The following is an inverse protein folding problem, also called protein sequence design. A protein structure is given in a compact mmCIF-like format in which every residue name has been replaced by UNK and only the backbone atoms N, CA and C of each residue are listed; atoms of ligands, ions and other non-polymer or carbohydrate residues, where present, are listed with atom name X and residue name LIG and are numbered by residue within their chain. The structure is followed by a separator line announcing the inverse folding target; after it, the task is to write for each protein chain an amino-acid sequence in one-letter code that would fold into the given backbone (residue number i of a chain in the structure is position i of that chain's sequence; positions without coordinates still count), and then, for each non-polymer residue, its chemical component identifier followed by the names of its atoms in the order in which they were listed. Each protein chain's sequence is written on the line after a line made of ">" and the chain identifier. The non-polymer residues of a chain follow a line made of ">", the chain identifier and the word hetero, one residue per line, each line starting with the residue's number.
data_IF_423650238602
#
_entry.id   IF_423650238602
#
_cell.length_a   1.000
_cell.length_b   1.000
_cell.length_c   1.000
_cell.angle_alpha   90.00
_cell.angle_beta   90.00
_cell.angle_gamma   90.00
#
_symmetry.space_group_name_H-M   'P 1'
#
loop_
_entity.id
_entity.type
_entity.pdbx_description
1 polymer ?
#
# COMPACT_ATOMS: atom_id res chain seq x y z
N UNK A 1 36.61 -30.17 34.75
CA UNK A 1 36.76 -28.98 33.69
C UNK A 1 35.42 -27.88 33.89
N UNK A 2 36.05 -26.67 33.56
CA UNK A 2 35.52 -26.04 33.32
C UNK A 2 34.44 -26.09 32.22
N UNK A 3 33.14 -26.29 32.70
CA UNK A 3 32.08 -26.09 31.51
C UNK A 3 31.63 -25.01 31.14
N UNK A 4 32.86 -24.64 29.66
CA UNK A 4 32.70 -23.61 28.65
C UNK A 4 31.44 -23.93 28.16
N UNK A 5 30.20 -23.63 28.77
CA UNK A 5 28.87 -23.32 28.07
C UNK A 5 29.46 -22.55 27.10
N UNK A 6 29.13 -22.77 25.54
CA UNK A 6 28.94 -21.54 24.39
C UNK A 6 27.97 -20.81 24.50
N UNK A 7 28.34 -19.63 24.42
CA UNK A 7 27.69 -18.11 24.97
C UNK A 7 27.28 -18.01 23.41
N UNK A 8 26.12 -18.64 22.69
CA UNK A 8 25.23 -18.39 21.67
C UNK A 8 24.61 -17.16 21.25
N UNK A 9 26.13 -16.40 20.47
CA UNK A 9 25.77 -14.80 20.25
C UNK A 9 24.35 -14.47 19.56
N UNK A 10 23.87 -14.06 20.70
CA UNK A 10 22.48 -12.91 20.60
C UNK A 10 22.47 -12.41 19.14
N UNK A 11 21.71 -12.80 17.96
CA UNK A 11 21.44 -12.61 16.85
C UNK A 11 21.10 -11.15 16.84
N UNK A 12 21.81 -10.22 16.43
CA UNK A 12 21.52 -8.51 15.90
C UNK A 12 20.35 -7.68 16.77
N UNK A 13 20.84 -7.06 17.46
CA UNK A 13 20.48 -5.50 18.37
C UNK A 13 19.82 -4.86 17.81
N UNK A 14 19.33 -4.68 16.58
CA UNK A 14 19.13 -3.91 15.50
C UNK A 14 17.68 -3.49 15.39
N UNK A 15 16.98 -4.91 15.21
CA UNK A 15 15.70 -5.09 16.01
C UNK A 15 14.99 -4.91 16.69
N UNK A 16 15.65 -5.09 17.77
CA UNK A 16 15.29 -5.41 19.52
C UNK A 16 15.36 -3.28 19.49
N UNK A 17 15.45 -2.12 19.22
CA UNK A 17 15.60 -0.86 19.29
C UNK A 17 14.82 -0.51 18.82
N UNK A 18 13.91 -0.84 17.37
CA UNK A 18 12.89 -0.37 17.11
C UNK A 18 11.93 -0.89 17.62
N UNK A 19 11.93 -2.12 18.35
CA UNK A 19 10.30 -2.41 19.35
C UNK A 19 10.02 -1.30 20.36
N UNK A 20 11.48 -1.17 21.26
CA UNK A 20 11.09 -0.31 22.39
C UNK A 20 10.63 0.65 22.01
N UNK A 21 11.48 1.62 20.95
CA UNK A 21 11.02 2.93 20.17
C UNK A 21 9.71 2.59 20.29
N UNK A 22 9.18 2.03 19.28
CA UNK A 22 7.60 2.31 18.72
C UNK A 22 6.80 2.09 20.37
N UNK A 23 7.24 1.08 21.49
CA UNK A 23 6.60 0.54 22.97
C UNK A 23 6.69 1.97 23.33
N UNK A 24 7.63 2.50 23.37
CA UNK A 24 8.21 3.54 24.43
C UNK A 24 7.06 4.82 23.26
N UNK A 25 6.91 5.60 22.76
CA UNK A 25 6.07 6.29 21.91
C UNK A 25 4.78 6.19 21.76
N UNK A 26 3.73 4.95 22.14
CA UNK A 26 2.49 4.26 22.11
C UNK A 26 2.63 4.49 23.60
N UNK A 27 2.99 4.44 24.75
CA UNK A 27 2.78 4.27 25.98
C UNK A 27 2.85 5.86 26.37
N UNK A 28 3.70 6.78 25.79
CA UNK A 28 3.71 8.07 25.82
C UNK A 28 1.94 8.51 25.72
N UNK A 29 1.57 8.20 24.63
CA UNK A 29 0.22 8.74 24.39
C UNK A 29 -0.78 8.43 25.41
N UNK A 30 -0.89 7.32 26.31
CA UNK A 30 -1.30 6.38 26.71
C UNK A 30 -1.45 6.86 27.86
N UNK A 31 -0.58 7.16 28.43
CA UNK A 31 0.11 7.46 29.74
C UNK A 31 -0.39 9.10 30.09
N UNK A 32 -0.73 9.65 28.90
CA UNK A 32 -0.98 11.47 29.21
C UNK A 32 -2.41 11.80 28.87
N UNK A 33 -3.91 10.77 29.05
CA UNK A 33 -4.90 11.04 29.12
C UNK A 33 -5.47 11.69 30.59
N UNK A 34 -4.34 11.62 31.34
CA UNK A 34 -4.39 12.87 32.63
C UNK A 34 -4.64 14.24 32.47
N UNK A 35 -5.42 14.73 32.11
CA UNK A 35 -5.91 16.38 32.67
C UNK A 35 -5.34 16.76 31.46
N UNK A 36 -5.43 17.11 29.90
CA UNK A 36 -5.06 18.34 29.25
C UNK A 36 -6.36 19.45 29.53
N UNK A 37 -5.76 20.34 30.81
CA UNK A 37 -6.65 21.56 31.31
C UNK A 37 -6.89 22.35 29.89
N UNK A 38 -7.98 22.88 29.91
CA UNK A 38 -8.85 23.66 29.19
C UNK A 38 -8.31 25.05 29.32
N UNK A 39 -7.27 25.53 30.30
CA UNK A 39 -6.88 26.54 30.13
C UNK A 39 -5.87 26.63 29.47
N UNK A 40 -5.78 27.80 28.49
CA UNK A 40 -5.80 28.36 27.70
C UNK A 40 -3.75 27.58 27.22
N UNK A 41 -4.01 26.97 25.86
CA UNK A 41 -2.30 27.10 25.36
C UNK A 41 -1.86 27.49 24.92
N UNK A 42 -0.73 27.13 25.21
CA UNK A 42 0.67 28.19 24.58
C UNK A 42 1.01 27.53 23.15
N UNK A 43 1.72 28.61 22.62
CA UNK A 43 2.43 28.22 21.36
C UNK A 43 3.21 27.16 21.19
N UNK A 44 4.27 26.88 22.60
CA UNK A 44 4.49 26.09 22.31
C UNK A 44 4.14 24.49 23.29
N UNK A 45 3.27 24.34 24.14
CA UNK A 45 2.51 23.39 23.90
C UNK A 45 1.93 22.43 22.99
N UNK A 46 0.96 23.86 21.88
CA UNK A 46 0.47 22.95 20.78
C UNK A 46 2.08 22.47 19.47
N UNK A 47 3.35 23.91 19.51
CA UNK A 47 4.11 22.78 18.74
C UNK A 47 4.54 21.63 19.44
N UNK A 48 4.74 21.90 20.68
CA UNK A 48 5.17 20.12 21.33
C UNK A 48 4.91 19.06 21.10
N UNK A 49 3.04 19.26 21.21
CA UNK A 49 2.13 18.10 20.90
C UNK A 49 1.74 18.00 19.30
N UNK A 50 2.41 18.96 18.55
CA UNK A 50 2.45 18.05 16.89
C UNK A 50 3.57 17.76 16.95
N UNK A 51 4.87 17.98 17.46
CA UNK A 51 5.97 16.99 17.03
C UNK A 51 5.87 15.78 17.71
N UNK A 52 5.62 15.77 18.94
CA UNK A 52 4.80 14.49 19.39
C UNK A 52 4.70 13.32 18.52
N UNK A 53 3.37 14.21 18.05
CA UNK A 53 2.36 13.03 17.08
C UNK A 53 3.11 12.71 15.97
N UNK A 54 3.70 13.60 15.16
CA UNK A 54 4.96 13.53 14.23
C UNK A 54 5.58 12.39 14.45
N UNK A 55 6.37 12.42 15.44
CA UNK A 55 7.75 11.03 16.14
C UNK A 55 6.59 10.11 16.26
N UNK A 56 5.66 9.71 17.06
CA UNK A 56 4.67 8.51 17.30
C UNK A 56 4.66 8.05 15.74
N UNK A 57 4.05 9.00 15.01
CA UNK A 57 3.40 8.81 13.11
C UNK A 57 4.72 8.10 12.09
N UNK A 58 5.92 8.69 12.66
CA UNK A 58 7.10 8.27 11.95
C UNK A 58 7.77 6.91 12.23
N UNK A 59 7.71 6.87 13.66
CA UNK A 59 8.10 5.59 14.43
C UNK A 59 6.91 4.19 14.08
N UNK A 60 5.58 4.97 13.84
CA UNK A 60 4.53 3.75 13.24
C UNK A 60 5.21 3.52 12.17
N UNK A 61 5.10 4.51 11.41
CA UNK A 61 4.95 4.29 9.81
C UNK A 61 6.54 3.65 9.68
N UNK A 62 7.87 4.13 10.13
CA UNK A 62 8.56 2.89 9.98
C UNK A 62 8.24 1.43 10.34
N UNK A 63 7.76 1.33 11.26
CA UNK A 63 7.39 0.24 11.73
C UNK A 63 6.14 -0.92 11.30
N UNK A 64 5.49 -0.57 10.25
CA UNK A 64 4.76 -0.86 8.80
C UNK A 64 5.32 -0.91 7.44
N UNK A 65 6.18 0.00 6.88
CA UNK A 65 7.23 -0.06 6.09
C UNK A 65 8.35 -0.98 6.22
N UNK A 66 8.74 -1.79 7.30
CA UNK A 66 10.13 -2.48 7.25
C UNK A 66 10.24 -3.34 8.13
N UNK A 67 10.21 -2.75 9.38
CA UNK A 67 10.77 -3.55 11.15
C UNK A 67 9.40 -4.54 11.39
N UNK A 68 8.05 -4.64 10.81
CA UNK A 68 7.23 -5.68 10.60
C UNK A 68 7.52 -6.96 9.95
N UNK A 69 8.13 -6.62 8.77
CA UNK A 69 8.42 -7.36 7.93
C UNK A 69 9.80 -8.39 7.78
N UNK A 70 10.75 -7.72 8.43
CA UNK A 70 11.95 -7.72 9.48
C UNK A 70 11.70 -9.28 10.83
N UNK A 71 10.89 -8.46 11.26
CA UNK A 71 10.26 -9.93 12.48
C UNK A 71 9.79 -10.75 12.11
N UNK A 72 9.32 -10.84 10.96
CA UNK A 72 8.20 -11.91 10.65
C UNK A 72 9.21 -12.85 9.84
N UNK A 73 10.46 -12.06 9.15
CA UNK A 73 11.24 -12.96 8.09
C UNK A 73 12.35 -13.71 9.57
N UNK A 74 12.82 -13.07 10.77
CA UNK A 74 13.25 -13.55 11.47
C UNK A 74 12.30 -15.17 12.57
N UNK A 75 11.12 -14.40 12.79
CA UNK A 75 10.34 -15.73 13.05
C UNK A 75 10.18 -16.99 12.23
N UNK A 76 9.65 -16.64 10.75
CA UNK A 76 9.99 -17.77 9.84
C UNK A 76 11.31 -18.24 9.64
N UNK A 77 12.54 -17.80 10.19
CA UNK A 77 13.70 -18.44 9.63
C UNK A 77 13.60 -19.35 10.95
N UNK A 78 13.78 -18.80 12.47
CA UNK A 78 13.48 -19.39 13.65
C UNK A 78 12.60 -20.82 13.52
N UNK A 79 11.55 -20.68 12.72
CA UNK A 79 10.68 -21.95 12.60
C UNK A 79 11.34 -23.01 11.86
N UNK A 80 12.46 -22.89 10.29
CA UNK A 80 12.51 -23.74 9.70
C UNK A 80 13.95 -24.02 10.69
N UNK A 81 15.06 -23.43 11.29
CA UNK A 81 15.83 -24.03 12.60
C UNK A 81 15.05 -24.94 13.40
N UNK A 82 13.92 -24.50 13.93
CA UNK A 82 13.50 -25.51 14.66
C UNK A 82 12.48 -26.93 14.18
N UNK A 83 12.43 -27.16 12.92
CA UNK A 83 12.11 -27.85 12.08
C UNK A 83 13.44 -28.71 11.32
N UNK A 84 14.48 -27.91 11.25
CA UNK A 84 15.73 -29.02 11.13
C UNK A 84 15.97 -29.19 12.78
N UNK A 85 16.27 -29.14 13.73
CA UNK A 85 16.41 -29.53 14.70
C UNK A 85 15.64 -30.50 15.39
N UNK A 86 14.15 -30.47 15.25
CA UNK A 86 13.35 -31.54 15.30
C UNK A 86 13.81 -32.99 14.24
N UNK A 87 13.78 -33.10 13.04
CA UNK A 87 14.10 -33.60 12.03
C UNK A 87 15.48 -34.45 12.33
N UNK A 88 16.71 -33.90 13.31
CA UNK A 88 18.00 -34.04 12.98
C UNK A 88 17.68 -35.06 14.58
N UNK A 89 17.29 -34.67 15.62
CA UNK A 89 17.32 -35.36 16.82
C UNK A 89 16.50 -36.52 16.52
N UNK A 90 15.82 -37.28 15.43
CA UNK A 90 16.01 -38.23 15.34
C UNK A 90 17.37 -39.64 14.62
N UNK A 91 18.17 -38.89 14.47
CA UNK A 91 19.41 -39.63 14.12
C UNK A 91 20.66 -39.11 15.35
N UNK A 92 20.25 -38.39 16.34
CA UNK A 92 21.36 -38.03 17.38
C UNK A 92 21.21 -39.45 18.53
N UNK A 93 22.57 -39.15 19.06
CA UNK A 93 22.76 -40.64 20.23
C UNK A 93 22.57 -39.86 21.27
N UNK A 94 21.88 -40.68 22.63
CA UNK A 94 20.89 -40.30 23.59
C UNK A 94 21.31 -39.31 24.37
N UNK A 95 22.70 -38.92 24.00
CA UNK A 95 23.73 -38.39 24.94
C UNK A 95 23.26 -36.80 24.39
N UNK A 96 23.46 -36.33 22.88
CA UNK A 96 23.65 -35.38 22.81
C UNK A 96 21.76 -34.73 22.60
N UNK A 97 20.96 -36.02 22.19
CA UNK A 97 19.01 -35.54 22.75
C UNK A 97 18.78 -34.50 23.73
N UNK A 98 18.95 -34.60 24.67
CA UNK A 98 19.14 -33.40 26.03
C UNK A 98 19.73 -31.87 25.82
N UNK A 99 21.05 -32.10 24.80
CA UNK A 99 21.07 -30.96 24.62
C UNK A 99 20.64 -30.02 23.30
N UNK A 100 20.49 -30.76 22.32
CA UNK A 100 19.40 -30.61 21.26
C UNK A 100 17.34 -30.26 22.01
N UNK A 101 17.39 -31.01 22.72
CA UNK A 101 16.04 -30.58 23.27
C UNK A 101 15.80 -29.55 23.97
N UNK A 102 17.08 -28.64 24.76
CA UNK A 102 17.11 -27.77 25.67
C UNK A 102 17.30 -26.34 24.21
N UNK A 103 17.97 -26.56 23.43
CA UNK A 103 18.15 -25.59 22.29
C UNK A 103 16.73 -25.57 21.60
N UNK A 104 15.68 -26.80 21.22
CA UNK A 104 14.88 -26.99 20.95
C UNK A 104 13.58 -25.43 21.89
N UNK A 105 13.80 -26.09 22.77
CA UNK A 105 12.74 -25.39 24.07
C UNK A 105 13.35 -23.89 24.00
N UNK A 106 14.57 -23.53 23.76
CA UNK A 106 15.05 -22.02 24.16
C UNK A 106 14.06 -21.67 22.45
N UNK A 107 14.57 -21.86 21.42
CA UNK A 107 14.18 -21.29 20.07
C UNK A 107 12.63 -21.28 19.93
N UNK A 108 12.07 -22.48 20.79
CA UNK A 108 10.68 -22.20 20.43
C UNK A 108 9.86 -21.18 21.82
N UNK A 109 10.73 -21.29 22.63
CA UNK A 109 9.96 -19.85 24.02
C UNK A 109 10.54 -18.12 23.37
N UNK A 110 11.54 -18.63 22.23
CA UNK A 110 12.10 -17.08 21.66
C UNK A 110 10.93 -16.90 20.52
N UNK A 111 10.51 -17.71 19.59
CA UNK A 111 9.71 -17.84 19.24
C UNK A 111 8.10 -17.55 19.35
N UNK A 112 7.86 -18.08 20.68
CA UNK A 112 6.36 -17.53 20.98
C UNK A 112 6.69 -16.02 21.68
N UNK A 113 7.56 -15.18 21.97
CA UNK A 113 7.68 -14.51 22.54
C UNK A 113 7.26 -13.32 21.19
N UNK A 114 8.08 -13.67 20.60
CA UNK A 114 8.40 -12.91 19.07
C UNK A 114 6.96 -12.38 18.24
N UNK A 115 6.75 -13.75 18.49
CA UNK A 115 4.84 -13.77 17.91
C UNK A 115 3.88 -12.90 18.56
N UNK A 116 4.00 -12.88 19.85
CA UNK A 116 3.30 -12.25 21.02
C UNK A 116 4.05 -10.85 21.40
N UNK A 117 5.03 -10.31 20.64
CA UNK A 117 5.66 -8.57 20.46
C UNK A 117 4.93 -8.22 19.14
N UNK A 118 4.86 -9.16 18.06
CA UNK A 118 4.77 -8.76 16.79
C UNK A 118 2.79 -8.28 16.65
N UNK A 119 1.95 -9.78 17.44
CA UNK A 119 0.69 -9.14 17.55
C UNK A 119 0.49 -8.34 18.83
N UNK A 120 1.36 -8.24 19.29
CA UNK A 120 1.20 -6.84 20.50
C UNK A 120 1.21 -5.21 19.87
N UNK A 121 2.26 -5.08 19.08
CA UNK A 121 2.19 -4.14 18.51
C UNK A 121 1.30 -4.00 17.04
N UNK A 122 1.13 -4.92 16.33
CA UNK A 122 -0.35 -4.99 15.29
C UNK A 122 -1.85 -4.51 16.13
N UNK A 123 -2.11 -5.20 16.86
CA UNK A 123 -3.22 -4.90 17.78
C UNK A 123 -3.11 -3.48 18.45
N UNK A 124 -1.91 -2.56 18.71
CA UNK A 124 -2.05 -1.08 18.93
C UNK A 124 -2.05 -0.28 17.63
N UNK A 125 -1.80 -0.52 16.57
CA UNK A 125 -1.59 0.04 15.66
C UNK A 125 -2.70 0.51 15.23
N UNK A 126 -4.12 0.19 15.38
CA UNK A 126 -5.39 1.02 15.26
C UNK A 126 -5.61 2.07 16.14
N UNK A 127 -5.65 1.83 17.45
CA UNK A 127 -5.82 2.55 18.34
C UNK A 127 -4.92 3.63 18.63
N UNK A 128 -3.40 3.55 18.13
CA UNK A 128 -2.58 4.62 18.00
C UNK A 128 -3.27 5.39 17.44
N UNK A 129 -3.92 5.26 15.76
CA UNK A 129 -4.12 6.22 14.94
C UNK A 129 -5.92 6.60 15.20
N UNK A 130 -6.48 6.26 16.12
CA UNK A 130 -7.50 6.91 16.64
C UNK A 130 -7.49 8.00 17.49
N UNK A 131 -6.68 7.48 18.15
CA UNK A 131 -5.70 8.44 19.46
C UNK A 131 -5.33 9.76 18.65
N UNK A 132 -4.02 9.78 17.81
CA UNK A 132 -3.51 10.95 16.79
C UNK A 132 -4.69 11.87 16.03
N UNK A 133 -5.67 10.96 15.90
CA UNK A 133 -6.86 11.48 15.16
C UNK A 133 -7.39 12.75 15.85
N UNK A 134 -7.86 11.85 17.13
CA UNK A 134 -9.07 12.36 17.85
C UNK A 134 -8.05 13.74 19.15
N UNK A 135 -6.69 13.72 18.93
CA UNK A 135 -5.66 14.48 19.14
C UNK A 135 -5.99 16.12 18.13
N UNK A 136 -5.41 15.72 17.26
CA UNK A 136 -5.91 16.48 15.96
C UNK A 136 -7.22 17.43 15.66
N UNK A 137 -8.10 16.46 16.01
CA UNK A 137 -9.62 16.89 16.29
C UNK A 137 -9.59 18.19 17.41
N UNK A 138 -9.46 17.44 18.50
CA UNK A 138 -9.29 18.48 19.89
C UNK A 138 -8.43 19.87 19.92
N UNK A 139 -7.45 19.69 19.17
CA UNK A 139 -6.27 21.14 19.12
C UNK A 139 -6.83 22.17 17.73
N UNK A 140 -7.16 21.39 16.80
CA UNK A 140 -7.98 21.75 15.65
C UNK A 140 -9.29 22.83 16.68
N UNK A 141 -10.32 22.02 17.32
CA UNK A 141 -11.62 22.55 18.29
C UNK A 141 -10.80 23.89 18.83
N UNK A 142 -10.07 23.53 19.54
CA UNK A 142 -9.33 24.51 21.03
C UNK A 142 -8.54 25.97 20.35
N UNK A 143 -7.56 25.21 19.68
CA UNK A 143 -6.44 26.08 19.16
C UNK A 143 -6.11 26.24 18.07
N UNK A 144 -6.94 26.29 16.93
CA UNK A 144 -6.62 26.37 15.86
C UNK A 144 -6.35 27.54 15.10
N UNK A 145 -6.06 28.32 15.47
CA UNK A 145 -5.33 29.33 14.95
C UNK A 145 -3.89 29.01 14.91
N UNK A 146 -3.25 28.77 16.57
CA UNK A 146 -2.06 27.88 17.12
C UNK A 146 -1.71 26.82 16.13
N UNK A 147 -2.45 25.73 16.04
CA UNK A 147 -2.30 25.30 15.24
C UNK A 147 -2.53 24.69 13.82
N UNK A 148 -2.73 25.76 12.80
CA UNK A 148 -2.71 26.50 11.65
C UNK A 148 -0.99 27.23 11.23
N UNK A 149 -1.11 28.03 12.09
CA UNK A 149 0.53 28.85 12.43
C UNK A 149 1.68 27.42 12.60
N UNK A 150 1.08 26.25 12.98
CA UNK A 150 2.29 25.58 13.30
C UNK A 150 2.22 24.39 11.93
N UNK A 151 0.97 24.09 11.39
CA UNK A 151 0.51 23.21 10.33
C UNK A 151 1.67 23.44 9.11
N UNK A 152 1.24 24.99 8.79
CA UNK A 152 1.83 26.06 7.62
C UNK A 152 3.49 26.15 8.15
N UNK A 153 4.27 26.41 9.20
CA UNK A 153 5.67 26.73 9.53
C UNK A 153 6.40 25.33 9.09
N UNK A 154 5.82 24.45 9.44
CA UNK A 154 6.48 22.92 9.32
C UNK A 154 5.92 22.48 8.62
N UNK A 155 4.92 22.55 7.24
CA UNK A 155 4.30 21.66 6.44
C UNK A 155 3.67 19.70 6.86
N UNK A 156 3.37 20.37 8.12
CA UNK A 156 3.14 18.92 8.35
C UNK A 156 1.74 19.00 9.34
N UNK A 157 0.46 18.18 9.39
CA UNK A 157 1.21 16.95 9.28
C UNK A 157 0.46 16.96 6.95
N UNK A 158 1.27 16.39 6.29
CA UNK A 158 1.17 16.37 5.21
C UNK A 158 0.09 15.89 4.72
N UNK A 159 -0.75 15.79 3.38
CA UNK A 159 -1.59 15.58 2.87
C UNK A 159 -1.95 13.96 3.00
N UNK A 160 -1.06 13.37 2.71
CA UNK A 160 -0.66 11.64 2.93
C UNK A 160 -0.98 11.44 4.12
N UNK A 161 -0.73 11.97 5.22
CA UNK A 161 -0.61 11.97 6.56
C UNK A 161 -1.69 11.87 6.95
N UNK A 162 -2.66 13.20 6.38
CA UNK A 162 -4.18 12.98 6.90
C UNK A 162 -5.46 12.25 6.73
N UNK A 163 -4.44 11.89 5.02
CA UNK A 163 -4.96 10.82 4.87
C UNK A 163 -5.34 9.15 5.15
N UNK A 164 -3.83 9.44 5.72
CA UNK A 164 -3.52 7.55 6.31
C UNK A 164 -4.13 8.49 7.97
N UNK A 165 -4.17 8.84 8.71
CA UNK A 165 -4.74 9.33 10.00
C UNK A 165 -6.17 9.59 10.01
N UNK A 166 -6.95 9.75 8.61
CA UNK A 166 -8.72 9.48 8.40
C UNK A 166 -8.78 11.38 9.36
N UNK A 167 -7.51 12.30 9.19
CA UNK A 167 -8.41 13.99 10.27
C UNK A 167 -8.73 14.44 8.92
N UNK A 168 -10.20 15.51 10.32
CA UNK A 168 -11.09 16.07 9.72
C UNK A 168 -11.13 16.99 8.59
N UNK A 169 -11.83 16.94 7.41
CA UNK A 169 -11.14 17.75 5.93
C UNK A 169 -11.17 18.93 6.10
N UNK A 170 -11.61 19.59 7.31
CA UNK A 170 -11.14 21.47 7.74
C UNK A 170 -9.57 21.11 7.81
N UNK A 171 -8.94 20.09 8.45
CA UNK A 171 -7.53 20.32 8.46
C UNK A 171 -6.62 19.77 7.26
N UNK A 172 -7.64 18.77 6.33
CA UNK A 172 -7.03 18.47 5.17
C UNK A 172 -7.13 19.84 4.13
N UNK A 173 -8.11 20.53 4.38
CA UNK A 173 -8.38 21.95 3.78
C UNK A 173 -6.77 23.21 4.08
N UNK A 174 -6.92 22.99 5.16
CA UNK A 174 -5.47 23.79 5.58
C UNK A 174 -4.41 23.17 5.45
N UNK A 175 -3.93 21.78 4.99
CA UNK A 175 -2.56 21.95 4.40
C UNK A 175 -2.94 21.58 2.97
N UNK A 176 -3.76 21.54 2.43
CA UNK A 176 -4.12 21.67 0.72
C UNK A 176 -3.72 23.30 0.16
N UNK A 177 -4.74 23.92 1.28
CA UNK A 177 -4.61 25.70 1.11
C UNK A 177 -4.26 26.85 2.07
N UNK A 178 -3.01 26.28 2.05
CA UNK A 178 -1.77 27.17 3.05
C UNK A 178 -2.22 28.90 3.09
N UNK A 179 -2.70 29.50 1.57
CA UNK A 179 -3.05 30.87 1.86
C UNK A 179 -4.28 31.11 2.29
N UNK A 180 -5.06 30.75 2.92
CA UNK A 180 -6.65 30.90 2.93
C UNK A 180 -6.70 31.94 4.62
N UNK A 181 -5.89 31.57 5.25
CA UNK A 181 -5.56 31.98 6.52
C UNK A 181 -5.21 33.53 6.84
N UNK A 182 -4.46 33.83 6.11
CA UNK A 182 -3.74 35.53 6.21
C UNK A 182 -4.33 36.93 6.21
N UNK A 183 -5.03 36.76 5.43
CA UNK A 183 -5.50 38.34 4.97
C UNK A 183 -7.12 38.46 4.99
N UNK A 184 -7.74 38.99 5.32
CA UNK A 184 -9.22 40.06 5.98
C UNK A 184 -10.02 40.63 4.83
N UNK A 185 -9.70 40.29 3.48
CA UNK A 185 -10.32 40.96 2.40
C UNK A 185 -11.12 39.75 1.32
N UNK A 186 -11.08 38.55 2.06
CA UNK A 186 -11.33 37.53 1.20
C UNK A 186 -13.19 37.69 1.35
N UNK A 187 -14.18 38.38 1.97
CA UNK A 187 -15.48 38.32 1.17
C UNK A 187 -15.80 38.27 0.02
N UNK A 188 -15.29 38.34 -1.07
CA UNK A 188 -15.92 38.57 -2.13
C UNK A 188 -14.73 37.00 -3.24
N UNK A 189 -13.59 37.02 -2.74
CA UNK A 189 -12.95 35.94 -2.96
C UNK A 189 -13.62 34.40 -3.06
N UNK A 190 -13.93 34.76 -1.56
CA UNK A 190 -14.33 33.42 -0.81
C UNK A 190 -16.10 33.18 -1.39
N UNK A 191 -16.91 34.25 -1.45
CA UNK A 191 -18.17 34.10 -2.16
C UNK A 191 -17.86 33.80 -3.73
N UNK A 192 -17.25 33.85 -4.40
CA UNK A 192 -17.03 33.06 -5.55
C UNK A 192 -16.34 31.67 -5.57
N UNK A 193 -15.33 31.59 -4.85
CA UNK A 193 -14.66 30.13 -4.58
C UNK A 193 -15.81 29.17 -4.25
N UNK A 194 -16.58 29.67 -2.76
CA UNK A 194 -17.58 28.62 -2.43
C UNK A 194 -18.56 28.42 -3.40
N UNK A 195 -19.02 29.47 -4.61
CA UNK A 195 -20.08 29.36 -5.73
C UNK A 195 -18.65 28.13 -6.67
N UNK A 196 -18.06 28.44 -6.82
CA UNK A 196 -16.90 27.35 -7.97
C UNK A 196 -17.04 26.54 -6.86
N UNK A 197 -16.89 25.76 -5.65
CA UNK A 197 -17.23 24.51 -4.74
C UNK A 197 -18.75 23.77 -4.82
N UNK A 198 -19.46 25.10 -4.99
CA UNK A 198 -20.70 24.37 -5.13
C UNK A 198 -21.17 23.91 -6.71
N UNK A 199 -20.61 24.57 -7.50
CA UNK A 199 -20.64 24.32 -8.67
C UNK A 199 -20.15 23.03 -9.01
N UNK A 200 -18.78 22.65 -8.82
CA UNK A 200 -17.90 21.54 -9.03
C UNK A 200 -18.93 20.18 -8.48
N UNK A 201 -19.26 20.33 -6.99
CA UNK A 201 -20.24 20.02 -6.23
C UNK A 201 -21.70 19.47 -7.27
N UNK A 202 -22.02 20.51 -7.64
CA UNK A 202 -23.58 20.30 -8.27
C UNK A 202 -23.14 19.30 -9.56
N UNK A 203 -21.95 19.75 -10.00
CA UNK A 203 -21.39 18.99 -11.65
C UNK A 203 -21.29 17.39 -11.28
N UNK A 204 -20.83 17.41 -10.23
CA UNK A 204 -20.00 15.61 -9.44
C UNK A 204 -21.63 14.83 -9.65
N UNK A 205 -22.27 15.97 -8.70
CA UNK A 205 -23.52 14.97 -8.82
C UNK A 205 -24.53 14.79 -10.30
N UNK A 206 -24.18 16.11 -10.58
CA UNK A 206 -25.01 15.71 -12.22
C UNK A 206 -24.44 14.37 -13.19
N UNK A 207 -23.01 14.68 -12.89
CA UNK A 207 -22.49 13.30 -13.34
C UNK A 207 -22.84 12.04 -12.84
N UNK A 208 -22.81 12.18 -11.65
CA UNK A 208 -23.48 10.80 -10.94
C UNK A 208 -24.55 10.38 -11.18
N UNK A 209 -25.38 11.24 -11.23
CA UNK A 209 -26.54 11.08 -11.53
C UNK A 209 -27.26 10.72 -12.92
N UNK A 210 -26.07 11.16 -13.87
CA UNK A 210 -26.18 10.60 -15.47
C UNK A 210 -25.65 9.31 -15.66
N UNK A 211 -24.48 8.95 -14.99
CA UNK A 211 -23.80 7.92 -14.34
C UNK A 211 -25.09 6.74 -14.06
N UNK A 212 -25.65 7.24 -13.26
CA UNK A 212 -26.64 6.53 -12.24
C UNK A 212 -27.66 6.23 -13.15
N UNK A 213 -28.37 7.62 -14.26
CA UNK A 213 -28.75 7.20 -15.31
C UNK A 213 -28.69 6.55 -16.68
N UNK A 214 -27.58 6.55 -16.84
CA UNK A 214 -26.98 5.57 -17.77
C UNK A 214 -26.68 3.92 -17.53
N UNK A 215 -26.13 3.61 -16.16
CA UNK A 215 -26.09 2.74 -15.80
C UNK A 215 -27.49 2.11 -15.27
N UNK A 216 -28.56 2.56 -15.20
CA UNK A 216 -30.24 2.43 -15.63
C UNK A 216 -30.63 2.03 -16.35
N UNK A 217 -30.10 2.88 -17.45
CA UNK A 217 -30.22 2.41 -19.29
C UNK A 217 -29.83 0.97 -19.44
N UNK A 218 -28.38 1.05 -19.34
CA UNK A 218 -27.83 -0.44 -19.47
C UNK A 218 -27.92 -1.42 -18.40
N UNK A 219 -29.13 -1.57 -17.52
CA UNK A 219 -28.83 -2.44 -16.23
C UNK A 219 -30.04 -3.50 -16.80
N UNK A 220 -30.73 -2.71 -18.06
CA UNK A 220 -31.90 -3.59 -18.74
C UNK A 220 -31.51 -4.53 -19.44
N UNK A 221 -30.31 -4.28 -20.09
CA UNK A 221 -29.04 -4.93 -20.77
C UNK A 221 -28.14 -5.59 -20.19
N UNK A 222 -27.73 -5.43 -19.29
CA UNK A 222 -26.33 -6.32 -18.70
C UNK A 222 -26.97 -6.82 -17.38
N UNK A 223 -28.16 -7.53 -17.02
CA UNK A 223 -28.48 -8.70 -16.35
C UNK A 223 -27.98 -9.81 -16.77
N UNK A 224 -27.32 -9.83 -17.30
CA UNK A 224 -26.28 -10.72 -18.14
C UNK A 224 -24.99 -11.43 -17.22
N UNK A 225 -25.39 -11.10 -15.66
CA UNK A 225 -23.71 -11.83 -15.53
C UNK A 225 -23.79 -13.50 -15.87
N UNK A 226 -22.86 -13.39 -16.65
CA UNK A 226 -22.75 -14.66 -17.56
C UNK A 226 -21.76 -15.25 -16.52
N UNK A 227 -23.01 -15.99 -15.49
CA UNK A 227 -22.51 -17.17 -14.94
C UNK A 227 -21.31 -17.88 -15.85
N UNK A 228 -19.93 -17.99 -15.55
CA UNK A 228 -18.97 -18.90 -16.08
C UNK A 228 -19.09 -20.14 -16.28
N UNK A 229 -19.52 -21.06 -16.80
CA UNK A 229 -19.80 -22.39 -16.83
C UNK A 229 -18.59 -23.32 -15.02
N UNK A 230 -19.14 -23.52 -14.66
CA UNK A 230 -18.32 -24.48 -13.13
C UNK A 230 -16.94 -25.29 -14.01
N UNK A 231 -17.13 -25.47 -15.34
CA UNK A 231 -16.53 -26.16 -16.15
C UNK A 231 -15.06 -25.16 -15.93
N UNK A 232 -15.15 -23.96 -16.59
CA UNK A 232 -14.25 -22.59 -17.21
C UNK A 232 -13.44 -22.12 -15.59
N UNK A 233 -14.52 -22.14 -14.87
CA UNK A 233 -14.08 -21.74 -13.04
C UNK A 233 -12.81 -22.69 -12.80
N UNK A 234 -13.41 -24.13 -13.27
CA UNK A 234 -12.34 -25.32 -12.71
C UNK A 234 -10.79 -24.88 -14.09
N UNK A 235 -11.14 -24.91 -14.88
CA UNK A 235 -10.29 -24.97 -15.79
C UNK A 235 -9.17 -23.75 -15.27
N UNK A 236 -9.51 -22.77 -15.13
CA UNK A 236 -8.76 -21.69 -14.37
C UNK A 236 -7.98 -21.91 -13.13
N UNK A 237 -8.39 -22.63 -12.46
CA UNK A 237 -7.88 -22.74 -11.10
C UNK A 237 -6.21 -23.68 -11.33
N UNK A 238 -6.13 -24.51 -12.24
CA UNK A 238 -5.32 -25.59 -13.18
C UNK A 238 -3.92 -24.66 -13.86
N UNK A 239 -4.16 -23.93 -14.01
CA UNK A 239 -3.46 -22.92 -15.18
C UNK A 239 -3.38 -20.88 -14.58
N UNK A 240 -2.88 -21.15 -14.51
CA UNK A 240 -2.60 -19.28 -13.92
C UNK A 240 -2.29 -18.60 -15.44
N UNK A 241 -2.79 -17.87 -16.27
CA UNK A 241 -2.58 -17.05 -17.28
C UNK A 241 -1.51 -15.63 -16.44
N UNK A 242 -0.80 -16.04 -17.85
CA UNK A 242 0.09 -14.52 -17.59
C UNK A 242 -0.61 -13.13 -17.11
N UNK A 243 0.52 -12.51 -16.61
CA UNK A 243 -0.28 -10.80 -16.07
C UNK A 243 0.36 -10.14 -16.77
N UNK A 244 -0.01 -8.87 -17.68
CA UNK A 244 0.87 -7.67 -18.20
C UNK A 244 0.60 -6.78 -17.59
N UNK A 245 1.83 -6.29 -16.97
CA UNK A 245 1.47 -4.31 -16.50
C UNK A 245 2.28 -3.50 -17.32
N UNK A 246 2.94 -3.78 -18.68
CA UNK A 246 4.16 -2.94 -18.82
C UNK A 246 5.52 -3.70 -19.50
N UNK A 247 6.16 -3.41 -20.03
CA UNK A 247 7.75 -4.33 -20.39
C UNK A 247 8.16 -3.57 -21.62
N UNK A 248 9.04 -4.08 -21.85
CA UNK A 248 9.70 -4.24 -23.40
C UNK A 248 8.88 -4.58 -24.14
N UNK A 249 9.47 -3.80 -25.49
CA UNK A 249 8.42 -4.16 -26.56
C UNK A 249 8.42 -5.64 -27.31
N UNK A 250 9.23 -6.41 -26.41
CA UNK A 250 9.87 -7.36 -26.94
C UNK A 250 8.59 -8.62 -26.01
N UNK A 251 9.04 -8.04 -24.71
CA UNK A 251 7.99 -8.75 -23.39
C UNK A 251 6.53 -8.87 -23.82
N UNK A 252 6.20 -7.27 -24.89
CA UNK A 252 4.38 -7.49 -24.58
C UNK A 252 4.41 -8.73 -25.71
N UNK A 253 5.09 -8.79 -27.28
CA UNK A 253 5.17 -9.56 -28.10
C UNK A 253 4.85 -11.39 -27.47
N UNK A 254 5.78 -11.19 -26.93
CA UNK A 254 6.30 -12.52 -25.64
C UNK A 254 4.65 -12.84 -24.98
N UNK A 255 4.34 -12.04 -24.46
CA UNK A 255 3.25 -11.80 -23.29
C UNK A 255 1.78 -12.43 -23.89
N UNK A 256 1.72 -11.84 -25.66
CA UNK A 256 0.51 -11.93 -26.35
C UNK A 256 0.38 -13.24 -26.59
N UNK A 257 1.81 -13.90 -27.13
CA UNK A 257 1.79 -15.19 -27.88
C UNK A 257 1.55 -16.35 -26.53
N UNK A 258 2.32 -16.19 -25.81
CA UNK A 258 2.09 -16.81 -24.59
C UNK A 258 0.34 -16.67 -23.99
N UNK A 259 -0.41 -15.81 -23.94
CA UNK A 259 -1.74 -15.70 -24.09
C UNK A 259 -2.77 -16.47 -24.57
N UNK A 260 -2.16 -16.23 -25.85
CA UNK A 260 -2.71 -17.38 -27.57
C UNK A 260 -2.54 -18.62 -26.86
N UNK A 261 -1.35 -18.67 -26.50
CA UNK A 261 -1.16 -20.31 -26.58
C UNK A 261 -2.16 -20.98 -25.04
N UNK A 262 -1.85 -20.15 -24.15
CA UNK A 262 -2.96 -20.69 -22.75
C UNK A 262 -4.61 -20.46 -22.98
N UNK A 263 -4.89 -19.88 -23.90
CA UNK A 263 -6.40 -19.28 -24.08
C UNK A 263 -7.08 -20.52 -25.13
N UNK A 264 -5.71 -20.95 -26.24
CA UNK A 264 -6.08 -21.78 -27.39
C UNK A 264 -6.24 -23.25 -26.51
N UNK A 265 -5.08 -23.59 -25.66
CA UNK A 265 -5.02 -24.78 -24.59
C UNK A 265 -6.61 -25.14 -23.72
N UNK A 266 -6.83 -23.72 -23.04
CA UNK A 266 -8.28 -23.71 -22.19
C UNK A 266 -9.33 -24.01 -23.21
N UNK A 267 -9.50 -24.09 -24.70
CA UNK A 267 -10.40 -23.56 -25.77
C UNK A 267 -11.18 -22.30 -25.18
N UNK A 268 -10.78 -21.30 -24.88
CA UNK A 268 -11.60 -19.91 -25.02
C UNK A 268 -12.29 -19.56 -25.97
N UNK A 269 -13.34 -19.55 -26.39
CA UNK A 269 -14.65 -18.63 -27.16
C UNK A 269 -13.91 -17.50 -27.28
N UNK A 270 -14.09 -16.58 -28.22
CA UNK A 270 -13.47 -15.12 -28.67
C UNK A 270 -14.24 -14.42 -27.34
N UNK A 271 -15.39 -14.36 -27.23
CA UNK A 271 -16.14 -13.70 -26.07
C UNK A 271 -15.27 -13.92 -24.42
N UNK A 272 -14.62 -15.36 -24.14
CA UNK A 272 -14.31 -15.07 -23.12
C UNK A 272 -12.65 -14.89 -22.80
N UNK A 273 -12.08 -14.79 -24.28
CA UNK A 273 -10.53 -14.12 -24.12
C UNK A 273 -11.11 -12.43 -23.70
N UNK A 274 -11.97 -11.62 -24.30
CA UNK A 274 -12.00 -10.65 -24.03
C UNK A 274 -12.47 -9.98 -22.67
N UNK A 275 -13.38 -11.29 -22.14
CA UNK A 275 -13.59 -10.61 -20.46
C UNK A 275 -12.83 -11.20 -19.96
N UNK A 276 -11.52 -11.71 -20.38
CA UNK A 276 -10.41 -12.35 -19.60
C UNK A 276 -9.22 -11.39 -19.52
N UNK A 277 -9.42 -10.80 -20.80
CA UNK A 277 -8.74 -9.28 -21.18
C UNK A 277 -8.60 -8.49 -19.87
N UNK A 278 -9.35 -7.90 -19.59
CA UNK A 278 -10.09 -6.93 -18.12
C UNK A 278 -9.00 -7.65 -17.35
N UNK A 279 -9.01 -8.31 -16.71
CA UNK A 279 -8.47 -9.44 -15.45
C UNK A 279 -7.10 -9.28 -15.27
N UNK A 280 -7.00 -9.50 -16.71
CA UNK A 280 -4.97 -10.04 -16.72
C UNK A 280 -4.08 -8.87 -17.53
N UNK A 281 -5.08 -6.98 -17.26
CA UNK A 281 -3.86 -5.95 -17.33
C UNK A 281 -4.05 -5.29 -16.01
N UNK A 282 -3.07 -5.01 -15.64
CA UNK A 282 -2.23 -4.51 -13.91
C UNK A 282 -1.27 -2.82 -14.47
N UNK A 283 -1.19 -1.62 -13.91
CA UNK A 283 -1.05 -1.09 -14.03
C UNK A 283 -1.13 -0.01 -15.47
N UNK A 284 0.61 0.34 -16.05
CA UNK A 284 0.08 1.07 -17.63
C UNK A 284 -1.04 0.30 -18.02
N UNK A 285 -0.74 -1.34 -18.53
CA UNK A 285 -1.62 -2.06 -19.48
C UNK A 285 -3.49 -1.38 -18.83
N UNK A 286 -3.55 -1.78 -17.80
CA UNK A 286 -4.81 -1.56 -17.45
C UNK A 286 -5.39 -0.39 -17.35
N UNK A 287 -4.65 1.15 -17.41
CA UNK A 287 -5.27 1.81 -17.55
C UNK A 287 -5.56 2.23 -19.37
N UNK A 288 -4.14 1.75 -20.14
CA UNK A 288 -4.31 1.99 -21.22
C UNK A 288 -5.71 1.28 -21.76
N UNK A 289 -6.27 0.14 -21.11
CA UNK A 289 -7.07 -0.84 -21.25
C UNK A 289 -8.86 -0.41 -21.03
N UNK A 290 -8.57 0.92 -20.25
CA UNK A 290 -9.78 1.50 -19.65
C UNK A 290 -9.75 2.68 -20.73
N UNK A 291 -9.20 3.08 -21.05
CA UNK A 291 -9.77 4.26 -22.14
C UNK A 291 -9.92 4.05 -23.79
N UNK A 292 -9.35 2.43 -23.96
CA UNK A 292 -9.95 1.86 -25.56
C UNK A 292 -11.24 1.86 -25.95
N UNK A 293 -11.80 2.28 -26.78
CA UNK A 293 -13.01 2.61 -27.27
C UNK A 293 -13.70 1.16 -27.30
N UNK A 294 -15.14 1.03 -27.07
CA UNK A 294 -16.14 -0.39 -27.03
C UNK A 294 -15.78 -1.00 -28.02
N UNK A 295 -15.75 -0.60 -29.38
CA UNK A 295 -15.69 -1.21 -30.45
C UNK A 295 -14.21 -2.06 -30.71
N UNK A 296 -13.29 -1.69 -30.14
CA UNK A 296 -12.05 -2.13 -30.12
C UNK A 296 -12.02 -2.80 -28.82
N UNK A 297 -12.28 -3.14 -27.78
CA UNK A 297 -12.91 -3.76 -26.79
C UNK A 297 -13.61 -5.23 -26.92
N UNK A 298 -14.63 -5.10 -28.10
CA UNK A 298 -15.68 -6.11 -28.57
C UNK A 298 -15.27 -7.06 -29.16
N UNK A 299 -13.85 -6.82 -30.38
CA UNK A 299 -13.49 -7.38 -30.75
C UNK A 299 -12.10 -8.37 -30.84
N UNK A 300 -11.59 -9.39 -30.78
CA UNK A 300 -10.36 -10.03 -30.44
C UNK A 300 -9.45 -9.35 -30.97
N UNK A 301 -9.50 -9.07 -32.41
CA UNK A 301 -8.45 -9.27 -33.87
C UNK A 301 -8.38 -7.61 -33.52
N UNK A 302 -9.28 -6.56 -33.25
CA UNK A 302 -8.94 -5.00 -32.63
C UNK A 302 -8.24 -4.21 -31.47
N UNK A 303 -8.95 -5.76 -30.71
CA UNK A 303 -7.80 -5.22 -29.33
C UNK A 303 -6.47 -6.03 -29.37
N UNK A 304 -6.17 -6.98 -30.19
CA UNK A 304 -4.61 -7.51 -30.20
C UNK A 304 -4.13 -6.78 -30.81
N UNK A 305 -4.91 -5.95 -32.08
CA UNK A 305 -3.80 -5.19 -33.20
C UNK A 305 -3.64 -3.66 -31.96
N UNK A 306 -4.53 -3.43 -31.32
CA UNK A 306 -4.14 -2.10 -30.65
C UNK A 306 -3.09 -2.29 -29.97
N UNK A 307 -3.30 -3.31 -28.87
CA UNK A 307 -1.90 -4.07 -27.78
C UNK A 307 -0.69 -3.86 -28.63
N UNK A 308 -0.74 -4.66 -29.97
CA UNK A 308 0.90 -4.81 -30.34
C UNK A 308 1.02 -3.46 -30.69
N UNK A 309 0.22 -2.22 -31.37
CA UNK A 309 0.63 -0.97 -31.64
C UNK A 309 0.99 -0.25 -30.94
N UNK A 310 0.56 -0.44 -29.39
CA UNK A 310 1.14 0.37 -28.21
C UNK A 310 2.10 -0.01 -27.78
N UNK A 311 1.99 -1.07 -27.23
CA UNK A 311 2.50 -1.98 -26.33
C UNK A 311 3.98 -2.49 -26.76
N UNK A 312 3.72 -3.09 -28.26
CA UNK A 312 4.37 -4.11 -29.07
C UNK A 312 5.40 -3.00 -30.26
N UNK A 313 5.19 -1.57 -30.41
CA UNK A 313 5.64 -0.52 -31.13
C UNK A 313 4.72 -0.70 -32.78
N UNK A 314 3.69 -1.31 -33.12
CA UNK A 314 2.94 -1.70 -33.88
C UNK A 314 3.93 -2.32 -35.31
N UNK A 315 3.51 -2.10 -36.32
CA UNK A 315 4.13 -2.46 -37.95
C UNK A 315 4.87 -0.78 -37.99
N UNK A 316 5.09 -0.16 -37.85
CA UNK A 316 5.90 1.37 -38.27
C UNK A 316 7.14 1.22 -37.18
N UNK A 317 7.22 0.78 -36.06
CA UNK A 317 8.61 1.18 -35.37
C UNK A 317 9.58 0.96 -36.04
N UNK A 318 10.52 1.41 -36.85
CA UNK A 318 11.89 1.46 -36.93
C UNK A 318 12.30 1.02 -35.44
N UNK A 319 13.20 0.73 -35.62
CA UNK A 319 13.98 -0.02 -34.46
C UNK A 319 14.83 0.78 -33.52
N UNK A 320 14.47 1.31 -32.47
CA UNK A 320 15.34 2.51 -31.27
C UNK A 320 16.85 2.25 -31.58
N UNK A 321 17.01 0.89 -31.54
CA UNK A 321 18.69 0.52 -31.11
C UNK A 321 19.51 0.78 -31.88
N UNK A 322 19.19 1.36 -33.28
CA UNK A 322 19.97 1.64 -34.38
C UNK A 322 21.19 2.45 -33.69
N UNK A 323 20.08 3.75 -32.75
CA UNK A 323 20.55 5.52 -32.74
C UNK A 323 22.06 5.58 -31.86
N UNK A 324 22.02 3.92 -30.99
CA UNK A 324 23.28 5.07 -29.72
C UNK A 324 24.40 4.34 -30.19
N UNK A 325 24.98 3.33 -31.30
CA UNK A 325 26.34 2.74 -31.69
C UNK A 325 27.03 3.70 -32.61
N UNK A 326 26.65 5.00 -33.28
CA UNK A 326 27.78 5.96 -33.79
C UNK A 326 28.73 6.57 -33.10
N UNK A 327 28.54 7.11 -32.09
CA UNK A 327 29.35 7.93 -31.59
C UNK A 327 30.23 7.09 -30.69
N UNK A 328 30.45 6.16 -30.56
CA UNK A 328 31.50 5.90 -29.30
C UNK A 328 33.07 5.56 -30.49
N UNK A 329 32.87 5.83 -31.77
CA UNK A 329 33.90 5.64 -32.55
C UNK A 329 35.22 6.62 -32.94
N UNK A 330 34.67 8.13 -32.34
CA UNK A 330 36.06 9.12 -33.00
C UNK A 330 35.99 9.92 -31.58
N UNK A 331 37.31 8.77 -30.79
CA UNK A 331 38.00 9.57 -29.95
C UNK A 331 38.98 8.31 -29.49
N UNK A 332 39.94 8.55 -30.56
CA UNK A 332 41.57 7.14 -30.35
C UNK A 332 42.28 7.59 -31.23
#
# INVERSE_FOLDING_TARGET
>A
MPNNSPILANPDSSSGNSIHSFQHALSQISGEESAMKLSEYTDDEIRAEVNRLKNIYEEWKAYQQGARELMVQELQKNWVDIQHIEQGMSMCPPEARETFSRILAEKQAWGAQREADINSLDAQVPGARELMNERFRWMYTKAKDLLSAEVYERGWPTFEVCQDLNLPGELVNLVLNPRIAGDADESKENDELMQLRRLVKTLEDKLEAKMKKENSITAIATSGQVKLSDEIRERRKRIHPPVFGGGSIQAAKDWIIEYKSVAEHLKFTQQERLDDMAVRFKSVALTWYSYLLPEVKNDWDSLERAFLEYFAGGENTQNPDVYVRSEASRSG
#
